data_IF_123679539840
#
_entry.id   IF_123679539840
#
_cell.length_a   1.000
_cell.length_b   1.000
_cell.length_c   1.000
_cell.angle_alpha   90.00
_cell.angle_beta   90.00
_cell.angle_gamma   90.00
#
_symmetry.space_group_name_H-M   'P 1'
#
loop_
_entity.id
_entity.type
_entity.pdbx_description
1 polymer ?
#
# COMPACT_ATOMS: atom_id res chain seq x y z
N UNK A 1 18.65 53.39 -54.03
CA UNK A 1 18.28 51.65 -55.31
C UNK A 1 18.52 50.71 -54.25
N UNK A 2 19.14 50.43 -53.55
CA UNK A 2 19.81 49.28 -52.72
C UNK A 2 18.48 49.06 -51.64
N UNK A 3 17.80 49.66 -50.81
CA UNK A 3 16.70 49.35 -50.28
C UNK A 3 16.04 48.68 -50.52
N UNK A 4 15.23 48.68 -51.98
CA UNK A 4 14.70 47.84 -52.64
C UNK A 4 14.45 46.22 -52.82
N UNK A 5 15.58 46.59 -53.42
CA UNK A 5 16.46 45.03 -53.73
C UNK A 5 16.26 43.95 -52.34
N UNK A 6 17.31 44.73 -51.51
CA UNK A 6 17.35 44.06 -50.13
C UNK A 6 15.93 43.89 -49.56
N UNK A 7 14.71 44.55 -49.51
CA UNK A 7 13.53 44.58 -49.06
C UNK A 7 13.03 43.47 -49.95
N UNK A 8 13.30 43.47 -51.27
CA UNK A 8 12.69 42.16 -52.31
C UNK A 8 13.06 40.93 -51.95
N UNK A 9 14.68 41.09 -51.30
CA UNK A 9 15.70 39.84 -51.24
C UNK A 9 14.93 38.51 -50.11
N UNK A 10 14.52 40.00 -48.83
CA UNK A 10 14.22 39.54 -47.60
C UNK A 10 13.22 39.12 -47.46
N UNK A 11 11.64 39.59 -48.59
CA UNK A 11 10.55 38.85 -48.76
C UNK A 11 10.80 37.69 -49.52
N UNK A 12 11.38 37.65 -50.42
CA UNK A 12 12.11 36.34 -51.63
C UNK A 12 12.33 35.30 -50.44
N UNK A 13 13.44 35.78 -49.50
CA UNK A 13 13.80 34.35 -48.66
C UNK A 13 13.22 34.06 -47.63
N UNK A 14 12.07 34.78 -47.16
CA UNK A 14 11.37 35.04 -46.19
C UNK A 14 9.98 34.03 -47.22
N UNK A 15 9.74 34.03 -48.21
CA UNK A 15 8.69 33.16 -48.76
C UNK A 15 9.30 31.99 -49.22
N UNK A 16 10.38 31.89 -49.80
CA UNK A 16 11.36 30.44 -51.13
C UNK A 16 12.02 29.78 -49.54
N UNK A 17 12.41 30.26 -48.53
CA UNK A 17 13.37 29.40 -47.71
C UNK A 17 13.00 29.63 -45.99
N UNK A 18 11.40 29.25 -46.44
CA UNK A 18 10.60 28.70 -45.01
C UNK A 18 11.34 27.49 -44.52
N UNK A 19 11.54 27.43 -43.55
CA UNK A 19 11.77 25.80 -43.00
C UNK A 19 10.79 25.57 -42.81
N UNK A 20 10.69 24.17 -43.70
CA UNK A 20 9.39 23.20 -43.39
C UNK A 20 8.86 23.29 -41.90
N UNK A 21 9.95 22.91 -41.38
CA UNK A 21 9.42 22.90 -39.60
C UNK A 21 9.14 24.20 -38.94
N UNK A 22 9.39 25.46 -39.28
CA UNK A 22 8.26 26.59 -39.09
C UNK A 22 6.87 26.54 -39.77
N UNK A 23 6.61 26.32 -41.04
CA UNK A 23 5.35 26.25 -41.32
C UNK A 23 4.70 25.45 -40.92
N UNK A 24 4.88 24.06 -40.42
CA UNK A 24 4.20 23.12 -39.77
C UNK A 24 4.21 23.30 -38.26
N UNK A 25 5.34 24.06 -37.75
CA UNK A 25 4.96 24.96 -36.54
C UNK A 25 3.56 25.87 -36.33
N UNK A 26 3.73 26.38 -36.70
CA UNK A 26 2.71 27.60 -37.21
C UNK A 26 1.23 27.19 -37.59
N UNK A 27 1.43 25.95 -38.37
CA UNK A 27 -0.24 25.44 -39.02
C UNK A 27 -0.96 24.71 -37.55
N UNK A 28 0.16 24.07 -36.47
CA UNK A 28 -0.77 23.63 -35.39
C UNK A 28 -0.89 24.25 -34.78
N UNK A 29 0.31 25.31 -34.18
CA UNK A 29 0.12 26.62 -33.44
C UNK A 29 -1.67 27.20 -33.98
N UNK A 30 -1.80 27.42 -34.74
CA UNK A 30 -3.42 27.99 -35.52
C UNK A 30 -4.27 26.98 -35.25
N UNK A 31 -4.20 25.82 -35.58
CA UNK A 31 -5.02 24.74 -35.24
C UNK A 31 -5.49 24.47 -33.61
N UNK A 32 -4.58 24.75 -33.07
CA UNK A 32 -4.53 24.66 -31.54
C UNK A 32 -5.30 25.98 -30.58
N UNK A 33 -4.86 26.94 -31.74
CA UNK A 33 -5.87 28.08 -31.30
C UNK A 33 -7.44 28.37 -31.84
N UNK A 34 -7.05 27.65 -32.77
CA UNK A 34 -9.18 27.49 -33.24
C UNK A 34 -9.39 26.85 -32.26
N UNK A 35 -9.01 25.46 -32.12
CA UNK A 35 -9.89 24.88 -31.06
C UNK A 35 -9.92 25.53 -29.78
N UNK A 36 -8.98 26.16 -28.96
CA UNK A 36 -9.11 26.68 -28.12
C UNK A 36 -10.03 27.80 -28.09
N UNK A 37 -10.36 28.59 -29.37
CA UNK A 37 -11.60 29.48 -29.21
C UNK A 37 -12.96 29.10 -29.41
N UNK A 38 -13.18 27.70 -29.78
CA UNK A 38 -14.75 26.67 -29.83
C UNK A 38 -14.75 26.68 -28.29
N UNK A 39 -13.61 26.39 -27.32
CA UNK A 39 -13.89 26.46 -25.95
C UNK A 39 -14.71 27.75 -25.40
N UNK A 40 -16.33 27.53 -24.96
CA UNK A 40 -16.85 28.00 -24.01
C UNK A 40 -17.06 27.48 -22.60
N UNK A 41 -17.00 28.95 -21.48
CA UNK A 41 -16.27 30.18 -21.92
C UNK A 41 -14.74 30.08 -22.21
N UNK A 42 -14.43 31.24 -22.73
CA UNK A 42 -13.27 31.36 -23.34
C UNK A 42 -11.68 31.31 -22.58
N UNK A 43 -11.06 30.19 -22.55
CA UNK A 43 -10.03 30.17 -21.77
C UNK A 43 -8.53 30.97 -21.98
N UNK A 44 -8.79 31.06 -23.24
CA UNK A 44 -6.90 32.19 -23.64
C UNK A 44 -7.80 32.77 -24.96
N UNK A 45 -6.45 34.05 -24.71
CA UNK A 45 -6.63 34.45 -26.28
C UNK A 45 -5.40 34.51 -27.29
N UNK A 46 -5.68 34.21 -28.34
CA UNK A 46 -4.06 34.38 -29.11
C UNK A 46 -3.86 35.16 -29.49
N UNK A 47 -2.81 35.54 -28.85
CA UNK A 47 -1.81 37.04 -29.33
C UNK A 47 -1.97 38.07 -28.48
N UNK A 48 -2.89 37.32 -27.73
CA UNK A 48 -2.46 38.33 -25.92
C UNK A 48 -2.35 37.05 -25.03
N UNK A 49 -1.35 36.64 -24.32
CA UNK A 49 -0.72 35.58 -23.56
C UNK A 49 -1.62 35.64 -21.73
N UNK A 50 -2.65 35.81 -21.92
CA UNK A 50 -3.80 35.85 -20.77
C UNK A 50 -4.91 34.77 -21.13
N UNK A 51 -4.43 33.92 -19.76
CA UNK A 51 -5.39 33.19 -19.07
C UNK A 51 -6.70 34.26 -18.84
N UNK A 52 -8.06 33.59 -19.59
CA UNK A 52 -9.32 34.19 -19.05
C UNK A 52 -10.17 33.58 -18.11
N UNK A 53 -10.86 34.81 -17.31
CA UNK A 53 -11.93 34.31 -16.21
C UNK A 53 -13.02 33.16 -16.98
N UNK A 54 -13.24 32.73 -17.70
CA UNK A 54 -13.61 31.67 -18.22
C UNK A 54 -13.08 30.20 -17.57
N UNK A 55 -11.59 29.99 -17.63
CA UNK A 55 -10.62 29.46 -17.52
C UNK A 55 -10.89 28.98 -15.33
N UNK A 56 -10.88 30.15 -15.01
CA UNK A 56 -10.99 30.25 -13.15
C UNK A 56 -12.55 29.44 -13.10
N UNK A 57 -13.81 30.22 -13.94
CA UNK A 57 -14.91 30.22 -13.73
C UNK A 57 -14.80 27.81 -13.48
N UNK A 58 -14.88 27.70 -14.52
CA UNK A 58 -14.90 25.92 -14.42
C UNK A 58 -14.29 25.65 -13.74
N UNK A 59 -12.74 26.13 -13.43
CA UNK A 59 -11.92 25.15 -12.13
C UNK A 59 -12.75 25.72 -10.63
N UNK A 60 -13.43 26.75 -10.70
CA UNK A 60 -14.03 26.93 -9.46
C UNK A 60 -15.37 25.96 -9.31
N UNK A 61 -16.43 25.83 -10.48
CA UNK A 61 -17.44 24.73 -10.36
C UNK A 61 -16.62 23.27 -9.90
N UNK A 62 -15.72 23.29 -10.44
CA UNK A 62 -14.94 21.76 -10.58
C UNK A 62 -14.57 21.52 -8.97
N UNK A 63 -14.06 22.53 -8.60
CA UNK A 63 -13.33 22.56 -7.20
C UNK A 63 -14.63 22.26 -6.13
N UNK A 64 -15.84 23.22 -6.41
CA UNK A 64 -16.72 23.09 -5.76
C UNK A 64 -17.59 21.68 -5.77
N UNK A 65 -17.15 20.75 -6.84
CA UNK A 65 -17.34 19.13 -6.75
C UNK A 65 -16.94 18.42 -6.34
N UNK A 66 -15.21 18.85 -5.93
CA UNK A 66 -14.39 18.28 -5.03
C UNK A 66 -14.44 18.35 -4.18
N UNK A 67 -15.25 19.32 -2.86
CA UNK A 67 -15.18 19.49 -1.85
C UNK A 67 -15.88 18.39 -0.63
N UNK A 68 -17.14 17.93 -1.12
CA UNK A 68 -18.20 16.77 -0.57
C UNK A 68 -17.38 15.84 -1.18
N UNK A 69 -16.72 15.23 -2.06
CA UNK A 69 -15.31 14.33 -1.87
C UNK A 69 -14.54 14.36 -1.43
N UNK A 70 -13.36 15.35 -1.01
CA UNK A 70 -12.50 15.62 -0.33
C UNK A 70 -12.57 15.57 1.03
N UNK A 71 -14.14 15.79 1.49
CA UNK A 71 -14.44 15.76 3.13
C UNK A 71 -14.78 13.75 3.51
N UNK A 72 -14.99 13.60 2.73
CA UNK A 72 -15.30 11.73 3.01
C UNK A 72 -13.77 11.55 2.51
N UNK A 73 -12.71 11.87 1.49
CA UNK A 73 -11.37 11.31 1.37
C UNK A 73 -10.29 11.34 2.63
N UNK A 74 -10.63 13.10 3.24
CA UNK A 74 -9.98 13.56 4.37
C UNK A 74 -10.11 12.62 5.27
N UNK A 75 -11.35 11.84 5.65
CA UNK A 75 -12.17 11.34 7.11
C UNK A 75 -11.59 9.69 6.78
N UNK A 76 -11.02 9.22 5.58
CA UNK A 76 -11.30 8.01 5.40
C UNK A 76 -9.96 7.73 4.67
N UNK A 77 -9.60 7.26 3.50
CA UNK A 77 -8.26 6.88 3.01
C UNK A 77 -7.29 8.00 3.05
N UNK A 78 -7.62 9.68 3.12
CA UNK A 78 -6.62 10.53 3.11
C UNK A 78 -7.09 10.61 4.73
N UNK A 79 -7.07 10.22 5.48
CA UNK A 79 -6.75 10.45 6.82
C UNK A 79 -4.92 10.68 7.47
N UNK A 80 -4.86 12.13 8.04
CA UNK A 80 -3.49 11.96 8.78
C UNK A 80 -3.65 10.92 9.61
N UNK A 81 -4.25 10.12 10.33
CA UNK A 81 -3.90 9.11 11.04
C UNK A 81 -3.47 7.97 10.41
N UNK A 82 -2.58 7.38 10.03
CA UNK A 82 -1.98 6.45 9.03
C UNK A 82 -2.88 5.17 9.40
N UNK A 83 -2.81 4.83 10.64
CA UNK A 83 -3.63 3.77 11.34
C UNK A 83 -5.04 3.55 10.60
N UNK A 84 -6.15 4.56 10.40
CA UNK A 84 -7.36 5.00 10.51
C UNK A 84 -7.16 4.69 8.72
N UNK A 85 -6.47 5.42 7.95
CA UNK A 85 -6.24 5.53 6.48
C UNK A 85 -6.21 4.14 6.25
N UNK A 86 -5.19 3.18 6.44
CA UNK A 86 -5.07 1.35 6.14
C UNK A 86 -5.88 0.73 6.66
N UNK A 87 -6.88 1.16 7.91
CA UNK A 87 -8.56 0.82 7.93
C UNK A 87 -9.23 0.42 7.03
N UNK A 88 -9.34 2.04 6.28
CA UNK A 88 -10.30 2.27 5.36
C UNK A 88 -9.81 1.34 3.62
N UNK A 89 -8.31 1.45 3.56
CA UNK A 89 -7.82 0.97 2.50
C UNK A 89 -7.70 -0.59 2.48
N UNK A 90 -7.86 -1.56 3.92
CA UNK A 90 -8.30 -2.42 3.83
C UNK A 90 -9.96 -2.84 4.17
N UNK A 91 -10.79 -2.30 4.44
CA UNK A 91 -11.91 -2.43 3.79
C UNK A 91 -12.36 -2.57 2.58
N UNK A 92 -11.87 -1.57 1.83
CA UNK A 92 -12.48 -1.76 0.52
C UNK A 92 -11.93 -3.33 -0.24
N UNK A 93 -10.57 -3.13 0.04
CA UNK A 93 -10.36 -4.97 -0.48
C UNK A 93 -10.94 -5.90 0.16
N UNK A 94 -11.40 -5.79 1.95
CA UNK A 94 -12.26 -6.90 2.79
C UNK A 94 -13.75 -6.56 2.27
N UNK A 95 -14.24 -5.94 1.48
CA UNK A 95 -15.61 -5.05 1.36
C UNK A 95 -15.83 -5.92 0.43
N UNK A 96 -14.92 -6.51 -1.08
CA UNK A 96 -14.98 -7.26 -2.13
C UNK A 96 -15.31 -9.16 -1.76
N UNK A 97 -15.07 -9.13 -0.75
CA UNK A 97 -14.56 -10.61 -0.15
C UNK A 97 -16.05 -10.63 0.11
N UNK A 98 -16.98 -12.17 -0.54
CA UNK A 98 -18.06 -13.04 0.15
C UNK A 98 -18.21 -12.61 1.73
N UNK A 99 -19.14 -12.71 2.44
CA UNK A 99 -19.40 -11.75 3.95
C UNK A 99 -19.16 -13.13 4.79
N UNK A 100 -19.25 -14.37 4.37
CA UNK A 100 -18.72 -15.79 4.93
C UNK A 100 -17.10 -15.66 5.30
N UNK A 101 -16.52 -15.29 3.93
CA UNK A 101 -15.01 -15.19 4.45
C UNK A 101 -14.54 -14.06 4.78
N UNK A 102 -15.18 -13.39 4.93
CA UNK A 102 -14.80 -11.68 5.56
C UNK A 102 -15.00 -11.76 6.98
N UNK A 103 -16.02 -12.64 7.50
CA UNK A 103 -16.27 -13.16 8.75
C UNK A 103 -14.80 -14.02 9.43
N UNK A 104 -14.79 -15.23 8.40
CA UNK A 104 -13.47 -15.58 9.00
C UNK A 104 -12.14 -14.99 8.76
N UNK A 105 -11.67 -13.87 8.39
CA UNK A 105 -10.77 -13.19 7.80
C UNK A 105 -10.89 -12.19 9.34
N UNK A 106 -11.82 -12.31 10.32
CA UNK A 106 -11.64 -11.61 11.66
C UNK A 106 -11.23 -12.80 12.42
N UNK A 107 -11.15 -14.30 12.34
CA UNK A 107 -10.86 -15.15 13.15
C UNK A 107 -9.26 -15.07 13.07
N UNK A 108 -9.03 -14.55 12.17
CA UNK A 108 -7.10 -14.62 12.18
C UNK A 108 -6.48 -14.07 13.07
N UNK A 109 -6.61 -13.71 14.11
CA UNK A 109 -6.06 -12.98 15.55
C UNK A 109 -5.45 -14.18 15.97
N UNK A 110 -4.52 -14.01 17.05
CA UNK A 110 -3.91 -14.66 17.73
C UNK A 110 -4.50 -15.38 18.74
N UNK A 111 -5.82 -14.41 19.33
CA UNK A 111 -6.25 -15.11 20.88
C UNK A 111 -7.44 -16.21 20.14
N UNK A 112 -8.46 -16.11 19.20
CA UNK A 112 -9.25 -16.97 18.82
C UNK A 112 -8.90 -18.26 18.17
N UNK A 113 -7.31 -18.27 17.38
CA UNK A 113 -6.47 -19.20 16.56
C UNK A 113 -6.18 -19.74 18.05
N UNK A 114 -5.55 -19.31 19.11
CA UNK A 114 -5.37 -20.14 20.23
C UNK A 114 -6.08 -20.74 20.86
N UNK A 115 -7.51 -20.17 21.09
CA UNK A 115 -8.91 -20.85 21.70
C UNK A 115 -8.82 -22.13 20.98
N UNK A 116 -9.13 -21.98 19.40
CA UNK A 116 -9.64 -22.66 18.53
C UNK A 116 -8.34 -23.92 18.83
N UNK A 117 -7.62 -24.11 18.76
CA UNK A 117 -6.23 -24.90 18.90
C UNK A 117 -6.46 -25.49 20.62
N UNK A 118 -6.62 -24.97 21.56
CA UNK A 118 -6.62 -25.40 22.49
C UNK A 118 -8.37 -26.36 22.97
N UNK A 119 -9.50 -26.19 22.43
CA UNK A 119 -10.51 -27.05 22.17
C UNK A 119 -10.48 -27.62 21.06
N UNK A 120 -9.27 -28.25 20.44
CA UNK A 120 -9.14 -29.01 19.43
C UNK A 120 -8.57 -30.73 20.59
N UNK A 121 -9.18 -31.40 19.48
CA UNK A 121 -8.33 -32.82 20.16
C UNK A 121 -7.55 -33.33 19.46
N UNK A 122 -6.81 -32.71 18.31
CA UNK A 122 -5.70 -32.48 17.31
C UNK A 122 -5.17 -31.55 17.34
N UNK A 123 -4.04 -30.76 18.07
CA UNK A 123 -3.63 -29.54 17.74
C UNK A 123 -3.21 -29.36 16.96
N UNK A 124 -2.29 -30.30 15.95
CA UNK A 124 -1.22 -29.83 15.00
C UNK A 124 -2.32 -30.22 13.60
N UNK A 125 -3.20 -30.83 13.58
CA UNK A 125 -4.32 -31.07 13.03
C UNK A 125 -5.29 -30.09 12.36
N UNK A 126 -5.86 -29.03 13.29
CA UNK A 126 -6.52 -27.91 13.97
C UNK A 126 -5.44 -26.97 13.13
N UNK A 127 -3.82 -27.02 13.38
CA UNK A 127 -3.35 -25.54 12.61
C UNK A 127 -3.38 -25.86 11.20
N UNK A 128 -3.44 -27.00 10.89
CA UNK A 128 -3.36 -27.36 9.55
C UNK A 128 -4.52 -27.38 8.98
N UNK A 129 -5.63 -27.15 9.47
CA UNK A 129 -6.72 -26.76 9.28
C UNK A 129 -7.00 -25.71 9.13
N UNK A 130 -6.45 -24.14 9.78
CA UNK A 130 -6.41 -22.98 9.76
C UNK A 130 -5.85 -22.42 9.07
N UNK A 131 -4.16 -23.40 8.58
CA UNK A 131 -3.49 -22.88 7.48
C UNK A 131 -3.98 -22.74 6.26
N UNK A 132 -5.30 -23.73 5.88
CA UNK A 132 -5.95 -24.38 4.83
C UNK A 132 -6.91 -23.43 4.64
N UNK A 133 -7.67 -23.02 5.81
CA UNK A 133 -8.50 -22.15 5.27
C UNK A 133 -8.26 -21.03 4.85
N UNK A 134 -7.02 -19.98 5.71
CA UNK A 134 -6.25 -19.05 5.46
C UNK A 134 -5.81 -19.02 3.75
N UNK A 135 -5.16 -19.89 3.44
CA UNK A 135 -4.93 -20.58 1.77
C UNK A 135 -6.46 -20.29 0.75
N UNK A 136 -7.42 -20.74 1.42
CA UNK A 136 -8.36 -20.48 0.73
C UNK A 136 -8.98 -19.08 0.46
N UNK A 137 -8.80 -18.34 1.33
CA UNK A 137 -9.21 -16.83 1.27
C UNK A 137 -8.13 -16.50 0.25
N UNK A 138 -6.37 -16.81 0.23
CA UNK A 138 -5.86 -16.03 -0.04
C UNK A 138 -5.81 -16.45 -1.34
N UNK A 139 -6.49 -16.93 -2.34
CA UNK A 139 -6.90 -17.46 -3.58
C UNK A 139 -7.82 -16.66 -3.71
N UNK A 140 -8.69 -16.09 -3.18
CA UNK A 140 -10.13 -15.18 -4.08
C UNK A 140 -9.89 -13.81 -3.85
N UNK A 141 -8.37 -13.52 -4.06
CA UNK A 141 -7.80 -12.27 -4.35
C UNK A 141 -7.17 -12.74 -5.80
N UNK A 142 -7.21 -13.79 -6.62
CA UNK A 142 -7.01 -13.82 -7.82
C UNK A 142 -8.08 -14.14 -8.56
N UNK A 143 -9.38 -13.95 -8.21
CA UNK A 143 -10.46 -14.15 -9.04
C UNK A 143 -10.92 -13.43 -9.71
N UNK A 144 -11.54 -13.60 -10.73
CA UNK A 144 -11.83 -12.02 -11.88
C UNK A 144 -12.48 -10.57 -10.93
N UNK A 145 -12.84 -10.95 -9.65
CA UNK A 145 -13.47 -9.81 -8.51
C UNK A 145 -12.38 -8.64 -8.16
N UNK A 146 -11.59 -9.27 -8.46
CA UNK A 146 -9.87 -8.13 -7.90
C UNK A 146 -9.04 -8.07 -9.09
N UNK A 147 -9.46 -8.30 -9.93
CA UNK A 147 -8.35 -8.28 -11.44
C UNK A 147 -8.47 -6.68 -11.79
N UNK A 148 -9.16 -6.14 -11.70
CA UNK A 148 -9.02 -5.13 -11.92
C UNK A 148 -9.07 -3.57 -10.48
N UNK A 149 -8.72 -4.31 -9.31
CA UNK A 149 -8.65 -3.78 -7.86
C UNK A 149 -7.84 -2.69 -7.93
N UNK A 150 -6.50 -2.77 -8.45
CA UNK A 150 -5.42 -2.10 -8.35
C UNK A 150 -5.41 -0.99 -9.54
N UNK A 151 -5.96 -1.09 -10.67
CA UNK A 151 -6.35 0.13 -11.71
C UNK A 151 -7.68 0.73 -11.08
N UNK A 152 -8.73 0.60 -10.12
CA UNK A 152 -9.62 1.36 -9.52
C UNK A 152 -9.28 1.88 -8.61
N UNK A 153 -8.24 1.67 -7.28
CA UNK A 153 -7.65 1.98 -6.41
C UNK A 153 -6.73 2.68 -7.43
N UNK A 154 -5.59 3.07 -8.35
CA UNK A 154 -5.10 3.73 -8.77
C UNK A 154 -5.67 5.18 -9.10
N UNK A 155 -6.96 4.74 -9.82
CA UNK A 155 -8.05 5.70 -10.07
C UNK A 155 -8.38 6.59 -8.71
N UNK A 156 -8.97 6.12 -7.55
CA UNK A 156 -9.29 6.05 -6.12
C UNK A 156 -8.53 7.36 -5.77
N UNK A 157 -6.90 6.96 -5.72
CA UNK A 157 -5.34 7.97 -5.61
C UNK A 157 -5.47 9.44 -6.46
N UNK A 158 -5.72 8.86 -7.66
CA UNK A 158 -5.29 10.13 -8.65
C UNK A 158 -6.53 11.46 -8.27
N UNK A 159 -7.91 11.01 -7.50
CA UNK A 159 -9.29 11.52 -7.14
C UNK A 159 -8.45 11.95 -5.79
N UNK A 160 -8.33 11.11 -5.05
CA UNK A 160 -7.46 11.75 -4.14
C UNK A 160 -6.75 13.18 -3.60
N UNK A 161 -5.51 12.72 -5.43
CA UNK A 161 -4.43 13.76 -5.44
C UNK A 161 -4.99 15.04 -5.89
N UNK A 162 -6.20 14.99 -7.18
CA UNK A 162 -6.95 16.19 -7.43
C UNK A 162 -8.09 16.72 -6.28
N UNK A 163 -8.30 16.42 -5.40
CA UNK A 163 -8.62 16.69 -4.36
C UNK A 163 -7.88 17.22 -3.25
N UNK A 164 -6.70 17.23 -3.24
CA UNK A 164 -5.66 17.93 -2.24
C UNK A 164 -4.75 18.99 -3.07
N UNK A 165 -5.13 19.19 -4.48
CA UNK A 165 -4.73 20.26 -5.16
C UNK A 165 -5.14 22.11 -4.16
N UNK A 166 -4.29 22.45 -4.17
CA UNK A 166 -4.58 23.91 -3.54
C UNK A 166 -5.32 24.80 -4.55
N UNK A 167 -6.54 24.56 -5.02
CA UNK A 167 -7.31 25.45 -6.16
C UNK A 167 -7.37 27.03 -5.06
N UNK A 168 -7.30 27.13 -3.89
CA UNK A 168 -7.88 28.65 -3.50
C UNK A 168 -6.52 29.38 -4.24
N UNK A 169 -5.29 28.81 -3.94
CA UNK A 169 -3.79 29.69 -4.48
C UNK A 169 -3.95 29.93 -5.65
N UNK A 170 -4.80 28.87 -7.15
CA UNK A 170 -4.54 28.71 -8.20
C UNK A 170 -5.82 29.88 -8.36
N UNK A 171 -7.17 30.01 -7.85
CA UNK A 171 -7.82 30.78 -8.17
C UNK A 171 -7.78 32.05 -7.75
N UNK A 172 -7.16 32.02 -6.79
CA UNK A 172 -6.33 33.90 -5.74
C UNK A 172 -5.68 34.69 -7.38
N UNK A 173 -4.86 34.20 -8.03
CA UNK A 173 -4.19 34.91 -9.12
C UNK A 173 -5.38 35.55 -9.78
N UNK A 174 -6.76 34.76 -10.34
CA UNK A 174 -7.91 35.69 -10.85
C UNK A 174 -8.70 36.53 -9.91
N UNK A 175 -8.81 36.06 -8.45
CA UNK A 175 -9.23 37.04 -7.41
C UNK A 175 -9.27 36.59 -6.21
N UNK A 176 -7.84 37.73 -6.01
CA UNK A 176 -7.46 37.56 -4.58
C UNK A 176 -7.98 37.41 -3.28
N UNK A 177 -9.49 38.41 -3.45
CA UNK A 177 -10.50 38.28 -2.17
C UNK A 177 -11.17 36.80 -2.15
N UNK A 178 -11.11 36.11 -2.97
CA UNK A 178 -12.10 34.49 -2.71
C UNK A 178 -11.36 33.61 -1.79
N UNK A 179 -12.55 33.19 -1.29
CA UNK A 179 -11.85 31.97 -0.04
C UNK A 179 -12.72 31.09 -0.35
N UNK A 180 -12.67 29.66 -0.40
CA UNK A 180 -13.40 28.48 -0.86
C UNK A 180 -14.50 28.17 0.17
N UNK A 181 -13.82 28.66 1.63
CA UNK A 181 -14.91 28.51 3.01
C UNK A 181 -15.45 29.76 3.20
N UNK A 182 -15.39 30.09 1.90
CA UNK A 182 -16.68 32.16 2.11
C UNK A 182 -17.68 31.69 1.10
N UNK A 183 -19.16 30.71 1.65
CA UNK A 183 -20.22 30.40 0.82
C UNK A 183 -21.08 31.53 -0.11
N UNK A 184 -20.91 32.65 0.96
CA UNK A 184 -21.54 33.57 0.27
C UNK A 184 -20.58 34.73 -0.76
N UNK A 185 -19.11 34.69 -0.83
CA UNK A 185 -18.59 35.32 -1.73
C UNK A 185 -19.39 35.16 -3.26
N UNK A 186 -19.08 35.84 -4.18
CA UNK A 186 -19.17 35.78 -5.19
C UNK A 186 -18.26 36.11 -6.39
N UNK A 187 -17.17 35.35 -6.86
CA UNK A 187 -16.19 35.91 -7.30
C UNK A 187 -16.21 36.67 -8.50
N UNK A 188 -15.10 37.10 -9.15
CA UNK A 188 -14.90 38.27 -10.00
C UNK A 188 -13.54 38.04 -10.46
N UNK A 189 -13.47 36.87 -10.86
CA UNK A 189 -12.52 36.21 -11.90
C UNK A 189 -11.99 37.95 -12.83
N UNK A 190 -11.21 38.10 -13.02
CA UNK A 190 -9.66 38.69 -13.82
C UNK A 190 -9.11 38.26 -14.67
N UNK A 191 -8.79 38.52 -15.24
CA UNK A 191 -7.53 37.60 -16.69
C UNK A 191 -6.28 37.84 -16.61
N UNK A 192 -5.42 36.87 -15.92
CA UNK A 192 -3.95 36.40 -15.52
C UNK A 192 -2.94 36.12 -16.42
N UNK A 193 -2.03 36.88 -16.59
CA UNK A 193 -0.79 36.38 -17.39
C UNK A 193 -0.81 34.91 -17.26
N UNK A 194 -0.23 34.53 -18.65
CA UNK A 194 -0.22 33.14 -18.43
C UNK A 194 1.17 32.36 -18.05
N UNK A 195 2.01 33.74 -18.16
CA UNK A 195 3.44 33.38 -17.53
C UNK A 195 3.38 32.73 -15.71
N UNK A 196 2.45 33.61 -15.21
CA UNK A 196 2.01 33.35 -14.00
C UNK A 196 1.47 32.00 -13.52
N UNK A 197 1.14 31.58 -14.24
CA UNK A 197 -0.04 30.32 -14.17
C UNK A 197 0.26 29.30 -15.14
N UNK A 198 1.19 28.93 -16.05
CA UNK A 198 1.79 27.59 -16.74
C UNK A 198 1.83 26.60 -15.62
N UNK A 199 2.69 27.18 -14.69
CA UNK A 199 2.86 25.80 -14.04
C UNK A 199 1.77 25.19 -12.99
N UNK A 200 0.72 25.86 -12.58
CA UNK A 200 -0.39 25.41 -11.99
C UNK A 200 -1.31 25.00 -13.43
N UNK A 201 -1.53 25.11 -14.49
CA UNK A 201 -1.90 24.37 -15.72
C UNK A 201 -1.59 22.79 -15.50
N UNK A 202 -0.03 23.15 -15.59
CA UNK A 202 1.01 21.84 -15.80
C UNK A 202 0.67 20.76 -14.14
N UNK A 203 0.38 21.48 -13.14
CA UNK A 203 0.05 20.56 -12.41
C UNK A 203 -1.53 19.97 -12.45
N UNK A 204 -2.26 21.16 -12.52
CA UNK A 204 -3.72 20.01 -12.80
C UNK A 204 -3.59 18.92 -14.50
N UNK A 205 -2.60 19.03 -15.22
CA UNK A 205 -2.53 18.61 -16.38
C UNK A 205 -2.24 17.54 -15.75
N UNK A 206 -1.02 17.47 -15.15
CA UNK A 206 -0.46 16.25 -15.27
C UNK A 206 -1.48 14.95 -13.77
N UNK A 207 -2.25 15.66 -13.11
CA UNK A 207 -3.26 15.05 -12.39
C UNK A 207 -4.60 14.26 -13.00
N UNK A 208 -5.07 15.33 -14.33
CA UNK A 208 -5.54 14.75 -14.88
C UNK A 208 -5.64 13.44 -16.04
N UNK A 209 -4.23 14.01 -16.43
CA UNK A 209 -3.58 12.77 -17.59
C UNK A 209 -4.26 11.29 -16.98
N UNK A 210 -4.50 10.53 -17.67
CA UNK A 210 -4.89 9.49 -17.60
C UNK A 210 -5.92 8.97 -16.10
N UNK A 211 -6.74 10.37 -15.77
CA UNK A 211 -7.41 10.07 -14.56
C UNK A 211 -8.85 9.76 -15.49
N UNK A 212 -9.50 8.57 -15.06
CA UNK A 212 -10.78 8.25 -15.73
C UNK A 212 -11.75 7.98 -14.52
N UNK A 213 -13.15 8.64 -14.98
CA UNK A 213 -14.07 8.63 -13.64
C UNK A 213 -14.56 7.07 -13.97
N UNK A 214 -14.77 5.82 -13.55
CA UNK A 214 -14.72 4.56 -13.85
C UNK A 214 -15.69 4.06 -12.87
N UNK A 215 -16.80 3.19 -13.02
CA UNK A 215 -17.43 2.61 -11.74
C UNK A 215 -16.94 1.81 -10.54
N UNK A 216 -15.71 2.05 -10.87
CA UNK A 216 -14.79 1.50 -9.34
C UNK A 216 -14.42 2.61 -8.74
N UNK A 217 -14.41 3.56 -9.22
CA UNK A 217 -14.41 4.78 -8.24
C UNK A 217 -15.49 5.09 -7.56
N UNK A 218 -16.47 5.14 -8.46
CA UNK A 218 -17.85 5.11 -8.06
C UNK A 218 -18.09 3.94 -6.56
N UNK A 219 -17.81 2.94 -7.11
CA UNK A 219 -18.14 1.71 -5.97
C UNK A 219 -17.09 1.77 -5.19
N UNK A 220 -15.91 2.51 -4.94
CA UNK A 220 -15.64 2.35 -3.70
C UNK A 220 -15.69 4.23 -3.49
N UNK A 221 -15.93 4.47 -3.49
CA UNK A 221 -16.70 5.84 -2.84
C UNK A 221 -17.69 5.48 -1.60
N UNK A 222 -18.14 4.80 -2.69
CA UNK A 222 -20.11 4.20 -1.82
C UNK A 222 -19.47 3.56 -0.52
N UNK A 223 -18.36 2.40 -0.96
CA UNK A 223 -18.02 1.39 0.52
C UNK A 223 -17.40 2.62 1.26
N UNK A 224 -16.79 3.50 0.52
CA UNK A 224 -16.18 4.90 2.29
C UNK A 224 -17.07 5.12 2.63
N UNK A 225 -18.05 5.64 2.34
CA UNK A 225 -19.34 6.44 2.62
C UNK A 225 -20.15 5.37 3.50
N UNK A 226 -20.84 4.31 3.18
CA UNK A 226 -21.29 3.23 4.05
C UNK A 226 -20.61 2.58 5.68
N UNK A 227 -19.66 2.79 4.96
CA UNK A 227 -18.18 2.53 6.16
C UNK A 227 -18.12 3.78 7.45
N UNK A 228 -18.24 4.63 6.92
CA UNK A 228 -17.82 6.35 7.62
C UNK A 228 -19.37 6.78 8.05
N UNK A 229 -20.70 6.60 7.16
CA UNK A 229 -21.96 6.95 7.99
C UNK A 229 -22.82 6.29 8.77
N UNK A 230 -22.55 4.89 8.46
CA UNK A 230 -23.25 4.01 9.19
C UNK A 230 -24.84 3.71 8.70
N UNK A 231 -25.56 5.03 8.61
CA UNK A 231 -27.06 5.22 8.79
C UNK A 231 -27.31 6.09 7.32
N UNK A 232 -28.16 5.66 6.76
CA UNK A 232 -29.07 6.87 5.44
C UNK A 232 -28.36 6.60 4.50
N UNK A 233 -28.29 5.37 3.47
CA UNK A 233 -27.48 5.19 2.51
C UNK A 233 -28.02 5.77 0.85
N UNK A 234 -29.51 5.68 0.37
CA UNK A 234 -30.08 6.24 -0.68
C UNK A 234 -29.72 7.78 -0.83
N UNK A 235 -29.70 8.74 -0.33
CA UNK A 235 -29.90 10.06 -0.59
C UNK A 235 -28.46 10.53 -0.75
N UNK A 236 -27.74 9.38 0.09
CA UNK A 236 -26.13 9.98 -0.35
C UNK A 236 -25.85 9.24 -1.31
N UNK A 237 -25.81 8.30 -1.94
CA UNK A 237 -25.75 7.50 -3.30
C UNK A 237 -26.02 7.95 -4.19
N UNK A 238 -27.56 9.14 -4.43
CA UNK A 238 -27.92 9.54 -5.42
C UNK A 238 -27.36 11.09 -5.73
N UNK A 239 -26.92 11.85 -4.49
CA UNK A 239 -25.78 12.63 -3.85
C UNK A 239 -24.84 13.03 -4.78
N UNK A 240 -23.69 11.32 -4.24
CA UNK A 240 -22.60 11.14 -4.79
C UNK A 240 -22.51 11.01 -6.65
N UNK A 241 -23.76 10.48 -7.17
CA UNK A 241 -23.91 9.53 -8.52
C UNK A 241 -23.48 10.84 -9.03
N UNK A 242 -24.77 12.08 -8.72
CA UNK A 242 -25.25 13.39 -9.43
C UNK A 242 -23.70 13.96 -9.41
N UNK A 243 -22.76 14.00 -8.11
CA UNK A 243 -21.49 14.64 -8.57
C UNK A 243 -20.29 14.07 -9.44
N UNK A 244 -19.97 12.61 -8.86
CA UNK A 244 -19.27 11.88 -10.29
C UNK A 244 -19.96 12.39 -11.35
N UNK A 245 -21.09 12.16 -11.59
CA UNK A 245 -21.78 12.96 -13.59
C UNK A 245 -21.34 13.99 -13.58
N UNK A 246 -21.33 14.91 -13.02
CA UNK A 246 -21.08 16.07 -12.93
C UNK A 246 -19.88 16.29 -13.48
N UNK A 247 -18.62 15.78 -12.42
CA UNK A 247 -17.31 15.83 -12.72
C UNK A 247 -16.64 15.35 -13.96
N UNK A 248 -17.57 14.14 -14.30
CA UNK A 248 -17.19 13.72 -15.61
C UNK A 248 -17.49 14.21 -17.09
N UNK A 249 -18.85 15.27 -16.67
CA UNK A 249 -19.06 16.00 -17.82
C UNK A 249 -17.82 17.25 -17.87
N UNK A 250 -17.46 17.97 -16.63
CA UNK A 250 -16.47 18.80 -16.88
C UNK A 250 -15.51 18.67 -17.38
N UNK A 251 -15.08 17.93 -16.68
CA UNK A 251 -13.41 16.65 -17.38
C UNK A 251 -13.69 16.60 -18.84
N UNK A 252 -14.92 15.96 -19.31
CA UNK A 252 -14.61 15.63 -20.45
C UNK A 252 -14.73 16.64 -21.67
N UNK A 253 -15.87 18.02 -21.28
CA UNK A 253 -16.55 19.03 -21.87
C UNK A 253 -15.34 20.12 -22.27
N UNK A 254 -14.59 20.44 -20.83
CA UNK A 254 -13.71 21.97 -20.24
C UNK A 254 -12.11 21.40 -19.67
N UNK A 255 -12.09 20.75 -18.94
CA UNK A 255 -11.31 20.26 -18.36
C UNK A 255 -10.20 18.84 -19.00
N UNK A 256 -10.30 18.56 -20.52
CA UNK A 256 -10.32 17.38 -20.55
C UNK A 256 -8.39 17.43 -20.91
N UNK A 257 -7.93 16.27 -20.79
CA UNK A 257 -6.40 16.06 -20.76
C UNK A 257 -5.60 17.02 -22.52
N UNK A 258 -6.49 16.87 -23.01
CA UNK A 258 -6.56 17.43 -24.46
C UNK A 258 -6.46 19.24 -24.85
N UNK A 259 -7.64 19.33 -23.82
CA UNK A 259 -7.76 20.96 -23.83
C UNK A 259 -6.52 21.65 -22.94
N UNK A 260 -6.06 20.84 -21.66
CA UNK A 260 -4.90 21.32 -20.77
C UNK A 260 -4.01 21.09 -21.62
N UNK A 261 -3.47 20.27 -22.25
CA UNK A 261 -2.42 20.40 -22.99
C UNK A 261 -2.38 21.43 -24.40
N UNK A 262 -3.66 21.79 -24.91
CA UNK A 262 -3.29 22.44 -26.26
C UNK A 262 -3.46 24.20 -25.30
N UNK A 263 -4.22 24.10 -24.00
CA UNK A 263 -3.78 25.21 -23.51
C UNK A 263 -2.42 25.67 -23.21
N UNK A 264 -1.29 24.71 -22.44
CA UNK A 264 0.03 24.60 -22.41
C UNK A 264 0.44 24.85 -24.09
N UNK A 265 0.37 23.96 -24.66
CA UNK A 265 0.74 24.40 -26.03
C UNK A 265 1.15 26.00 -26.44
N UNK A 266 -0.13 26.61 -26.59
CA UNK A 266 -0.59 27.68 -26.76
C UNK A 266 0.23 29.20 -25.88
N UNK A 267 0.33 28.83 -24.61
CA UNK A 267 1.35 29.67 -23.67
C UNK A 267 2.56 29.80 -23.86
N UNK A 268 3.20 28.38 -24.30
CA UNK A 268 4.49 27.95 -24.34
C UNK A 268 4.85 28.28 -25.68
N UNK A 269 4.01 28.52 -26.78
CA UNK A 269 4.30 28.48 -28.03
C UNK A 269 5.29 27.58 -28.49
N UNK A 270 4.50 26.51 -28.54
CA UNK A 270 5.48 25.26 -28.70
C UNK A 270 4.00 24.13 -29.19
N UNK A 271 3.71 24.00 -30.00
CA UNK A 271 2.63 22.33 -30.64
C UNK A 271 3.14 21.41 -30.41
N UNK A 272 4.30 21.15 -30.24
CA UNK A 272 4.77 19.77 -29.77
C UNK A 272 5.23 19.59 -28.73
N UNK A 273 5.81 20.66 -27.95
CA UNK A 273 5.17 19.90 -26.25
C UNK A 273 4.72 19.04 -25.84
N UNK A 274 5.22 18.41 -25.17
CA UNK A 274 5.17 16.93 -24.49
C UNK A 274 5.43 16.94 -22.91
N UNK A 275 4.43 17.20 -22.21
CA UNK A 275 5.37 17.32 -20.48
C UNK A 275 5.51 15.85 -20.33
N UNK A 276 6.23 15.62 -19.46
CA UNK A 276 6.87 14.26 -19.08
C UNK A 276 6.13 13.79 -17.79
N UNK A 277 5.37 12.97 -18.43
CA UNK A 277 4.29 12.06 -17.37
C UNK A 277 4.65 10.61 -17.26
N UNK A 278 4.98 10.18 -15.93
CA UNK A 278 5.18 8.91 -15.11
C UNK A 278 3.87 7.91 -14.86
N UNK A 279 4.21 6.97 -15.44
CA UNK A 279 2.80 6.53 -15.01
C UNK A 279 3.25 5.50 -14.14
N UNK A 280 3.30 5.84 -12.61
CA UNK A 280 3.08 5.22 -11.58
C UNK A 280 1.84 4.25 -11.22
N UNK A 281 2.10 3.22 -11.13
CA UNK A 281 0.92 2.41 -10.57
C UNK A 281 1.18 1.75 -9.33
N UNK A 282 0.63 1.82 -8.42
CA UNK A 282 0.54 1.44 -7.03
C UNK A 282 0.14 0.01 -7.12
N UNK A 283 0.55 -1.25 -6.68
CA UNK A 283 -0.13 -2.57 -6.43
C UNK A 283 -0.52 -2.76 -5.27
N UNK A 284 -1.82 -2.31 -4.60
CA UNK A 284 -1.86 -2.11 -3.11
C UNK A 284 -2.80 -3.73 -2.86
N UNK A 285 -3.48 -4.80 -3.84
CA UNK A 285 -3.88 -5.68 -3.54
C UNK A 285 -2.75 -6.68 -3.38
N UNK A 286 -1.54 -7.03 -3.90
CA UNK A 286 -0.17 -7.58 -3.38
C UNK A 286 0.19 -7.39 -2.22
N UNK A 287 0.43 -5.47 -1.82
CA UNK A 287 0.62 -5.02 -0.63
C UNK A 287 -0.07 -5.99 0.56
N UNK A 288 -1.24 -5.48 0.62
CA UNK A 288 -2.62 -5.78 1.47
C UNK A 288 -2.22 -7.97 1.79
N UNK A 289 -2.40 -8.55 0.40
CA UNK A 289 -1.87 -9.92 0.73
C UNK A 289 -0.56 -9.91 1.59
N UNK A 290 0.44 -9.58 0.90
CA UNK A 290 1.66 -9.88 1.85
C UNK A 290 1.47 -9.54 3.07
N UNK A 291 1.32 -7.99 3.47
CA UNK A 291 0.78 -8.03 5.03
C UNK A 291 -0.05 -9.08 5.88
N UNK A 292 -1.33 -9.54 5.17
CA UNK A 292 -1.85 -10.74 5.53
C UNK A 292 -1.82 -11.81 6.00
N UNK A 293 -0.29 -12.10 4.76
CA UNK A 293 0.35 -13.01 4.96
C UNK A 293 1.40 -13.08 5.93
N UNK A 294 2.33 -12.16 6.35
CA UNK A 294 3.08 -12.11 7.02
C UNK A 294 2.38 -12.28 8.53
N UNK A 295 1.56 -11.30 8.84
CA UNK A 295 0.93 -11.57 9.87
C UNK A 295 0.63 -12.83 10.80
N UNK A 296 -0.27 -13.64 9.70
CA UNK A 296 -0.57 -15.47 9.89
C UNK A 296 0.10 -16.00 10.38
N UNK A 297 1.94 -15.62 9.52
CA UNK A 297 2.78 -16.21 9.31
C UNK A 297 3.23 -15.84 11.27
N UNK A 298 3.33 -14.52 11.40
CA UNK A 298 3.58 -14.43 12.48
C UNK A 298 3.00 -15.08 13.93
N UNK A 299 1.78 -15.10 13.84
CA UNK A 299 0.91 -15.43 14.67
C UNK A 299 1.31 -17.19 14.75
N UNK A 300 1.46 -18.04 13.99
CA UNK A 300 1.10 -19.34 13.76
C UNK A 300 2.41 -19.57 14.25
N UNK A 301 3.62 -19.41 13.98
CA UNK A 301 5.13 -19.03 14.29
C UNK A 301 5.37 -19.04 16.18
N UNK A 302 4.58 -18.02 16.55
CA UNK A 302 4.53 -18.04 17.91
C UNK A 302 3.42 -18.62 18.63
N UNK A 303 2.66 -19.20 17.99
CA UNK A 303 2.08 -20.22 18.50
C UNK A 303 2.41 -21.69 19.01
N UNK A 304 3.81 -21.83 17.58
CA UNK A 304 4.14 -22.98 17.13
C UNK A 304 5.35 -23.10 18.50
N UNK A 305 5.78 -21.65 18.61
CA UNK A 305 7.14 -21.95 19.66
C UNK A 305 6.58 -21.89 20.82
N UNK A 306 5.54 -21.54 21.76
CA UNK A 306 4.76 -21.06 22.80
C UNK A 306 4.28 -22.62 23.17
N UNK A 307 4.06 -23.38 22.21
CA UNK A 307 3.59 -24.70 22.64
C UNK A 307 4.65 -25.56 22.86
N UNK A 308 5.72 -25.40 21.82
CA UNK A 308 7.24 -26.00 22.08
C UNK A 308 7.50 -26.22 23.28
N UNK A 309 7.82 -24.84 23.73
CA UNK A 309 8.02 -24.50 25.20
C UNK A 309 7.25 -25.15 26.32
N UNK A 310 6.24 -24.95 25.92
CA UNK A 310 4.97 -26.21 26.99
C UNK A 310 5.38 -27.26 26.91
N UNK A 311 5.09 -28.08 25.81
CA UNK A 311 5.69 -29.49 25.84
C UNK A 311 7.17 -29.81 26.81
N UNK A 312 7.91 -29.14 26.05
CA UNK A 312 9.53 -28.98 26.98
C UNK A 312 9.40 -29.17 28.19
N UNK A 313 8.65 -28.17 28.62
CA UNK A 313 8.22 -27.99 30.31
C UNK A 313 7.25 -29.08 30.99
N UNK A 314 6.55 -29.62 30.15
CA UNK A 314 6.27 -30.98 30.64
C UNK A 314 6.67 -32.19 30.66
N UNK A 315 7.48 -32.63 29.59
CA UNK A 315 8.50 -33.16 29.68
C UNK A 315 9.48 -32.92 30.58
N UNK A 316 9.77 -31.90 30.91
CA UNK A 316 10.88 -31.87 32.10
C UNK A 316 10.11 -31.96 33.91
N UNK A 317 9.19 -31.73 33.56
CA UNK A 317 8.27 -32.14 35.08
C UNK A 317 8.05 -33.33 35.19
N UNK A 318 7.65 -34.27 34.17
CA UNK A 318 7.68 -35.63 33.88
C UNK A 318 8.88 -36.40 34.35
N UNK A 319 10.13 -35.65 33.69
CA UNK A 319 11.17 -36.16 33.98
C UNK A 319 12.31 -36.15 35.12
N UNK A 320 11.81 -34.77 35.78
CA UNK A 320 12.43 -34.24 36.91
C UNK A 320 11.83 -34.01 38.40
N UNK A 321 10.13 -33.85 38.00
CA UNK A 321 9.52 -33.15 38.88
C UNK A 321 9.25 -32.05 39.03
N UNK A 322 9.30 -31.27 40.16
CA UNK A 322 9.56 -29.97 40.24
C UNK A 322 10.96 -29.40 40.68
N UNK A 323 12.33 -30.21 40.65
CA UNK A 323 13.56 -30.08 40.73
C UNK A 323 14.21 -29.25 39.94
N UNK A 324 15.21 -28.31 40.14
CA UNK A 324 15.48 -26.75 39.44
C UNK A 324 16.77 -27.74 38.47
N UNK A 325 16.76 -27.25 37.10
CA UNK A 325 17.73 -27.99 35.89
C UNK A 325 19.04 -27.10 36.95
N UNK A 326 20.10 -28.65 36.97
CA UNK A 326 21.78 -28.39 36.76
C UNK A 326 22.00 -27.07 35.90
N UNK A 327 23.41 -25.98 36.50
CA UNK A 327 23.97 -25.38 35.63
C UNK A 327 25.14 -26.03 35.17
N UNK A 328 25.34 -25.55 34.15
CA UNK A 328 26.77 -25.99 33.54
C UNK A 328 27.75 -24.80 33.60
N UNK A 329 28.85 -25.21 34.56
CA UNK A 329 29.72 -24.33 34.65
C UNK A 329 30.34 -23.80 33.54
N UNK A 330 30.35 -22.06 33.56
CA UNK A 330 31.33 -21.99 32.15
C UNK A 330 30.01 -21.73 30.78
N UNK A 331 29.37 -22.15 31.29
CA UNK A 331 28.28 -22.72 30.30
C UNK A 331 26.57 -22.22 30.80
N UNK A 332 26.50 -20.72 30.91
CA UNK A 332 25.57 -20.73 31.42
C UNK A 332 24.91 -19.51 31.20
N UNK A 333 23.69 -18.68 30.98
CA UNK A 333 23.14 -17.25 30.75
C UNK A 333 24.07 -16.11 30.80
N UNK A 334 24.41 -16.47 32.51
CA UNK A 334 25.52 -15.27 32.93
C UNK A 334 26.15 -15.16 32.30
N UNK A 335 27.22 -16.04 31.40
CA UNK A 335 28.10 -15.59 30.97
C UNK A 335 27.76 -15.36 29.49
N UNK A 336 26.54 -16.04 28.76
CA UNK A 336 26.22 -15.77 27.75
C UNK A 336 26.11 -13.81 27.87
N UNK A 337 25.65 -13.51 28.14
CA UNK A 337 25.09 -12.00 28.35
C UNK A 337 26.28 -11.31 28.73
N UNK A 338 27.45 -11.76 29.46
CA UNK A 338 29.13 -11.33 29.32
C UNK A 338 29.28 -11.31 28.03
N UNK A 339 29.38 -12.53 27.56
CA UNK A 339 29.88 -12.76 26.05
C UNK A 339 29.19 -11.74 24.99
N UNK A 340 27.83 -11.55 25.00
CA UNK A 340 27.27 -10.85 23.94
C UNK A 340 27.57 -8.75 24.27
N UNK A 341 27.90 -8.86 25.56
CA UNK A 341 28.08 -7.41 25.86
C UNK A 341 29.40 -6.97 25.18
N UNK A 342 30.41 -8.07 25.37
CA UNK A 342 31.92 -7.55 24.79
C UNK A 342 31.53 -8.06 23.18
N UNK A 343 30.57 -8.36 22.52
CA UNK A 343 30.33 -8.34 21.17
C UNK A 343 30.86 -9.74 20.53
N UNK A 344 30.79 -10.76 21.23
CA UNK A 344 31.46 -11.73 21.54
C UNK A 344 30.00 -12.76 20.48
N UNK A 345 30.47 -14.09 19.69
CA UNK A 345 29.52 -15.26 19.73
C UNK A 345 28.71 -15.95 21.02
N UNK A 346 27.10 -15.92 21.00
CA UNK A 346 26.93 -16.16 22.29
C UNK A 346 26.45 -18.15 22.24
N UNK A 347 26.59 -18.32 23.37
CA UNK A 347 25.86 -19.64 23.25
C UNK A 347 24.62 -20.13 22.98
N UNK A 348 24.56 -21.40 22.29
CA UNK A 348 23.32 -21.24 21.40
C UNK A 348 22.61 -22.89 21.94
N UNK A 349 23.30 -23.59 23.10
CA UNK A 349 22.49 -24.27 23.83
C UNK A 349 22.32 -24.81 25.17
N UNK A 350 22.19 -23.21 26.05
CA UNK A 350 22.66 -23.58 27.57
C UNK A 350 21.74 -24.53 28.29
N UNK A 351 20.37 -24.10 27.76
CA UNK A 351 19.06 -25.00 28.29
C UNK A 351 19.10 -26.39 27.80
N UNK A 352 19.72 -27.20 26.52
CA UNK A 352 19.87 -28.60 26.36
C UNK A 352 20.97 -29.07 27.20
N UNK A 353 21.93 -28.42 27.15
CA UNK A 353 23.22 -28.82 27.89
C UNK A 353 22.88 -28.91 29.33
N UNK A 354 21.79 -28.19 29.90
CA UNK A 354 21.48 -28.36 31.87
C UNK A 354 20.63 -29.23 31.90
N UNK A 355 19.79 -29.85 30.52
CA UNK A 355 19.03 -30.82 30.71
C UNK A 355 19.88 -31.82 30.48
N UNK A 356 20.88 -32.52 30.01
CA UNK A 356 21.66 -33.24 29.72
C UNK A 356 22.22 -33.71 31.17
N UNK A 357 22.86 -32.48 31.08
CA UNK A 357 23.66 -32.74 33.00
C UNK A 357 22.64 -32.93 33.96
N UNK A 358 21.48 -32.20 34.09
CA UNK A 358 20.76 -32.50 35.21
C UNK A 358 20.24 -34.45 34.87
N UNK A 359 19.78 -34.89 33.62
CA UNK A 359 19.54 -36.04 33.65
C UNK A 359 20.95 -37.35 33.70
N UNK A 360 22.12 -37.03 33.36
CA UNK A 360 23.18 -37.59 33.23
C UNK A 360 23.34 -37.64 35.08
N UNK A 361 23.19 -36.32 36.21
CA UNK A 361 23.68 -36.64 37.65
C UNK A 361 22.75 -37.14 38.12
N UNK A 362 21.09 -36.58 37.81
CA UNK A 362 20.27 -36.68 38.67
C UNK A 362 19.07 -38.12 38.73
N UNK A 363 19.66 -38.54 37.43
CA UNK A 363 18.82 -40.20 37.06
C UNK A 363 19.75 -41.02 36.76
N UNK A 364 20.93 -40.59 35.41
CA UNK A 364 21.63 -42.21 34.97
C UNK A 364 22.85 -42.22 36.29
N UNK A 365 23.03 -41.39 37.14
CA UNK A 365 24.29 -41.85 37.82
C UNK A 365 23.49 -42.73 39.09
N UNK A 366 22.55 -42.09 39.63
CA UNK A 366 21.71 -42.26 40.72
C UNK A 366 21.39 -43.34 40.86
N UNK A 367 20.13 -44.22 39.43
CA UNK A 367 19.43 -44.79 39.41
C UNK A 367 19.78 -46.19 38.42
N UNK A 368 20.60 -45.28 37.58
CA UNK A 368 20.48 -47.04 36.25
C UNK A 368 22.09 -47.32 36.20
N UNK A 369 22.96 -46.27 36.79
CA UNK A 369 24.59 -46.54 36.39
C UNK A 369 24.84 -47.85 36.66
N UNK A 370 24.78 -48.46 38.10
CA UNK A 370 24.86 -49.49 38.41
C UNK A 370 24.00 -50.51 38.38
N UNK A 371 22.74 -50.41 38.15
CA UNK A 371 21.98 -51.48 38.00
C UNK A 371 22.24 -51.77 36.33
N UNK A 372 22.93 -51.18 35.41
CA UNK A 372 23.81 -51.86 34.28
C UNK A 372 24.93 -52.11 33.82
N UNK A 373 25.65 -51.53 35.21
CA UNK A 373 26.72 -52.71 35.90
C UNK A 373 26.56 -54.13 36.16
N UNK A 374 25.60 -53.98 37.03
CA UNK A 374 25.04 -55.66 37.25
C UNK A 374 24.58 -55.74 36.36
N UNK A 375 23.74 -55.92 35.25
CA UNK A 375 23.35 -56.13 34.28
C UNK A 375 25.12 -57.09 33.26
N UNK A 376 26.08 -56.03 33.51
CA UNK A 376 26.66 -56.57 32.14
C UNK A 376 27.65 -57.65 32.68
N UNK A 377 27.78 -57.54 34.02
CA UNK A 377 28.72 -58.74 34.62
C UNK A 377 27.96 -59.28 35.11
N UNK A 378 27.05 -60.00 35.50
CA UNK A 378 25.65 -60.77 36.20
C UNK A 378 25.27 -61.45 35.00
N UNK A 379 24.52 -60.77 34.03
CA UNK A 379 23.62 -61.25 33.24
C UNK A 379 23.69 -61.83 31.91
N UNK A 380 23.31 -62.81 31.59
CA UNK A 380 23.55 -63.79 30.23
C UNK A 380 22.46 -62.92 29.18
N UNK A 381 23.81 -62.98 28.39
CA UNK A 381 23.72 -62.49 26.83
C UNK A 381 23.65 -63.19 25.66
N UNK A 382 22.82 -63.77 24.87
CA UNK A 382 22.47 -64.26 23.84
C UNK A 382 24.16 -63.66 23.09
N UNK A 383 24.08 -62.91 22.45
CA UNK A 383 25.62 -62.23 21.63
C UNK A 383 26.14 -61.97 22.13
N UNK A 384 27.60 -62.54 22.36
CA UNK A 384 29.02 -61.96 23.03
C UNK A 384 29.62 -60.69 22.51
N UNK A 385 29.24 -60.33 21.03
CA UNK A 385 29.51 -59.22 20.26
C UNK A 385 28.56 -58.14 20.53
N UNK A 386 27.57 -58.53 20.95
CA UNK A 386 27.06 -57.29 21.80
C UNK A 386 26.83 -56.71 22.98
N UNK A 387 27.47 -57.78 24.35
CA UNK A 387 28.22 -57.71 25.44
C UNK A 387 29.17 -57.02 25.49
N UNK A 388 30.22 -57.09 24.59
CA UNK A 388 31.46 -56.35 24.52
C UNK A 388 31.32 -55.06 24.44
N UNK A 389 30.71 -54.96 23.44
CA UNK A 389 30.14 -53.63 23.06
C UNK A 389 29.58 -52.75 24.15
N UNK A 390 28.33 -53.42 24.76
CA UNK A 390 27.87 -52.49 25.83
C UNK A 390 28.72 -52.20 26.86
N UNK A 391 29.77 -53.35 27.04
CA UNK A 391 30.49 -53.19 28.13
C UNK A 391 31.78 -52.07 27.77
N UNK A 392 31.98 -52.36 26.58
CA UNK A 392 33.39 -50.92 26.00
C UNK A 392 32.77 -49.60 26.46
N UNK A 393 30.96 -49.60 25.94
CA UNK A 393 30.40 -48.32 25.73
C UNK A 393 29.83 -47.65 27.08
N UNK A 394 29.91 -48.56 28.05
CA UNK A 394 29.46 -48.13 29.82
C UNK A 394 30.53 -47.58 30.17
N UNK A 395 32.50 -48.73 30.03
CA UNK A 395 33.75 -48.16 30.72
C UNK A 395 34.42 -46.84 30.36
N UNK A 396 33.43 -46.58 28.81
CA UNK A 396 34.49 -45.47 28.05
C UNK A 396 33.83 -44.30 28.54
N UNK A 397 32.39 -44.10 29.11
CA UNK A 397 31.42 -43.43 29.86
C UNK A 397 32.04 -43.08 31.19
N UNK A 398 32.54 -43.78 31.68
CA UNK A 398 33.12 -43.90 33.29
C UNK A 398 34.43 -43.06 33.97
N UNK A 399 35.15 -43.31 31.87
CA UNK A 399 36.41 -42.08 32.14
C UNK A 399 36.10 -40.89 31.78
#
# INVERSE_FOLDING_TARGET
>A
MAGLIDAIRDLMDNLFHRDPKQIQKRKELRRIADYLKSVRPAYYKPGNPLVLPGFAAILYDFTKLLLPIHNLLSKTIANPDPKLSALYKNYLVQSRLPEKERNKLKTFTYELIQERILNSVSPESELKLIGNEFQSIMRLFSTPEFGNFDIEYNQLEKLKSLCSLDYEKILNLFDSKLRLSSPKYKPSFSPVPAEDIINDILDIYYLIWGFEISLGIEKNLLLLLERFKKTNTEEFKFRINKIINRLQQLLKKHLSSTTLLFLIRAIKEDPFYTPPADKEMHFYLETYKKKLTDQFQHIRDRIMRERREDAIAQDLKSLFGNAELLKVQGYSEEFNDILSEDGFETFKYIKPLMIVKSFAVGKFERNIRENVNKLIVEGYFESEAFQNKLSNLYYTCEK
#
